data_IF_057894482417
#
_entry.id   IF_057894482417
#
_cell.length_a   1.000
_cell.length_b   1.000
_cell.length_c   1.000
_cell.angle_alpha   90.00
_cell.angle_beta   90.00
_cell.angle_gamma   90.00
#
_symmetry.space_group_name_H-M   'P 1'
#
loop_
_entity.id
_entity.type
_entity.pdbx_description
1 polymer ?
#
# COMPACT_ATOMS: atom_id res chain seq x y z
N UNK A 1 10.94 -4.57 9.76
CA UNK A 1 10.88 -3.81 8.06
C UNK A 1 9.40 -4.87 8.38
N UNK A 2 9.72 -6.05 8.46
CA UNK A 2 9.15 -7.66 8.20
C UNK A 2 7.69 -7.13 9.29
N UNK A 3 7.91 -6.94 10.54
CA UNK A 3 6.95 -6.69 11.54
C UNK A 3 5.91 -5.94 11.37
N UNK A 4 6.25 -4.72 11.42
CA UNK A 4 5.14 -3.66 10.90
C UNK A 4 4.54 -4.14 9.67
N UNK A 5 4.96 -4.46 8.32
CA UNK A 5 4.08 -5.56 7.17
C UNK A 5 3.54 -6.26 7.81
N UNK A 6 3.23 -7.38 8.37
CA UNK A 6 2.59 -7.95 9.33
C UNK A 6 1.17 -7.69 9.90
N UNK A 7 1.55 -6.54 10.79
CA UNK A 7 0.56 -5.82 11.31
C UNK A 7 -0.32 -5.92 10.44
N UNK A 8 -0.16 -4.83 9.14
CA UNK A 8 -1.13 -4.25 8.06
C UNK A 8 -1.70 -5.89 7.52
N UNK A 9 -1.30 -6.95 6.99
CA UNK A 9 -1.75 -7.98 6.82
C UNK A 9 -2.53 -8.74 7.42
N UNK A 10 -2.32 -9.21 8.99
CA UNK A 10 -3.33 -9.23 9.84
C UNK A 10 -4.73 -8.37 10.35
N UNK A 11 -4.06 -7.17 9.93
CA UNK A 11 -5.45 -5.81 10.20
C UNK A 11 -6.45 -6.31 9.52
N UNK A 12 -6.55 -7.10 8.30
CA UNK A 12 -7.37 -7.19 7.20
C UNK A 12 -8.43 -7.82 8.09
N UNK A 13 -8.28 -8.54 8.83
CA UNK A 13 -9.19 -9.71 9.53
C UNK A 13 -9.05 -9.17 11.27
N UNK A 14 -8.33 -9.05 11.30
CA UNK A 14 -7.81 -8.59 13.46
C UNK A 14 -8.63 -7.38 13.38
N UNK A 15 -9.00 -6.01 12.66
CA UNK A 15 -9.30 -5.28 12.80
C UNK A 15 -10.83 -4.96 13.04
N UNK A 16 -11.26 -6.20 12.39
CA UNK A 16 -12.82 -6.45 12.27
C UNK A 16 -13.34 -7.42 13.45
N UNK A 17 -12.88 -8.36 13.47
CA UNK A 17 -12.78 -9.53 14.68
C UNK A 17 -12.17 -9.18 15.93
N UNK A 18 -11.10 -8.59 16.09
CA UNK A 18 -10.40 -9.19 17.46
C UNK A 18 -10.31 -7.94 18.35
N UNK A 19 -10.70 -7.95 19.54
CA UNK A 19 -10.88 -7.31 20.41
C UNK A 19 -9.54 -6.29 20.98
N UNK A 20 -8.39 -7.39 20.50
CA UNK A 20 -7.04 -7.15 21.02
C UNK A 20 -6.23 -7.03 19.92
N UNK A 21 -6.62 -6.32 18.67
CA UNK A 21 -6.08 -5.55 18.34
C UNK A 21 -5.32 -4.76 17.85
N UNK A 22 -4.46 -4.56 18.31
CA UNK A 22 -3.53 -3.06 18.46
C UNK A 22 -2.89 -2.78 17.54
N UNK A 23 -2.40 -1.44 17.03
CA UNK A 23 -1.41 -0.83 16.09
C UNK A 23 -0.57 0.20 17.23
N UNK A 24 0.36 0.93 17.09
CA UNK A 24 0.84 2.20 17.59
C UNK A 24 0.89 3.01 15.96
N UNK A 25 0.09 4.18 17.16
CA UNK A 25 0.54 5.58 15.96
C UNK A 25 1.92 5.55 14.97
N UNK A 26 3.03 5.51 15.28
CA UNK A 26 4.47 5.06 14.56
C UNK A 26 4.26 3.80 13.59
N UNK A 27 3.84 2.96 13.66
CA UNK A 27 3.68 1.54 12.88
C UNK A 27 2.78 2.36 11.65
N UNK A 28 1.37 3.02 12.12
CA UNK A 28 0.37 3.17 11.42
C UNK A 28 1.05 4.41 10.26
N UNK A 29 1.70 5.66 10.99
CA UNK A 29 2.40 6.71 9.85
C UNK A 29 3.42 5.93 9.11
N UNK A 30 4.18 4.89 9.50
CA UNK A 30 4.96 4.04 8.59
C UNK A 30 4.89 3.40 7.61
N UNK A 31 2.94 2.57 7.48
CA UNK A 31 2.52 2.22 6.79
C UNK A 31 1.85 3.02 6.17
N UNK A 32 1.24 4.11 5.78
CA UNK A 32 0.84 4.78 5.37
C UNK A 32 2.06 6.20 4.17
N UNK A 33 3.15 6.38 4.60
CA UNK A 33 4.38 6.65 3.99
C UNK A 33 4.54 5.89 3.13
N UNK A 34 4.56 4.17 3.05
CA UNK A 34 5.17 3.03 1.94
C UNK A 34 3.56 3.20 1.48
N UNK A 35 2.27 2.82 1.55
CA UNK A 35 1.21 2.72 0.96
C UNK A 35 1.74 4.26 -0.30
N UNK A 36 1.69 5.58 0.11
CA UNK A 36 1.92 6.82 -0.53
C UNK A 36 2.95 6.49 -1.61
N UNK A 37 3.88 6.15 -1.01
CA UNK A 37 4.93 5.88 -1.80
C UNK A 37 4.96 4.69 -3.30
N UNK A 38 3.96 3.60 -2.95
CA UNK A 38 3.83 2.57 -3.47
C UNK A 38 2.57 3.54 -4.30
N UNK A 39 1.53 3.81 -4.03
CA UNK A 39 0.95 4.62 -5.12
C UNK A 39 1.37 4.85 -6.20
N UNK A 40 2.18 6.21 -5.73
CA UNK A 40 3.34 7.28 -6.61
C UNK A 40 4.09 6.26 -7.97
N UNK A 41 4.36 5.15 -7.46
CA UNK A 41 4.87 4.45 -8.30
C UNK A 41 4.02 3.81 -9.23
N UNK A 42 3.12 2.90 -8.56
CA UNK A 42 2.26 2.28 -9.55
C UNK A 42 1.13 3.23 -10.57
N UNK A 43 1.21 4.75 -10.38
CA UNK A 43 0.49 5.87 -10.96
C UNK A 43 1.58 6.03 -12.16
N UNK A 44 2.94 6.67 -11.93
CA UNK A 44 4.07 6.31 -13.07
C UNK A 44 4.13 5.66 -13.79
N UNK A 45 4.32 4.04 -13.29
CA UNK A 45 4.33 2.98 -14.36
C UNK A 45 2.92 2.93 -15.09
N UNK A 46 1.75 2.72 -14.76
CA UNK A 46 0.39 3.15 -15.49
C UNK A 46 0.49 3.83 -16.66
N UNK A 47 0.84 5.14 -16.20
CA UNK A 47 0.88 6.06 -17.30
C UNK A 47 2.09 5.69 -18.10
N UNK A 48 3.17 5.53 -18.20
CA UNK A 48 3.87 4.80 -18.74
C UNK A 48 3.68 3.93 -19.71
N UNK A 49 2.96 3.12 -19.28
CA UNK A 49 2.38 1.92 -19.60
C UNK A 49 1.03 2.35 -20.68
N UNK A 50 0.32 3.54 -20.67
CA UNK A 50 -0.60 3.83 -20.91
C UNK A 50 -0.52 4.74 -22.72
N UNK A 51 0.96 5.68 -22.67
CA UNK A 51 1.51 6.42 -23.45
C UNK A 51 2.37 5.37 -24.45
N UNK A 52 2.82 4.58 -23.84
CA UNK A 52 3.36 3.52 -25.17
C UNK A 52 2.26 2.73 -25.55
N UNK A 53 1.05 2.75 -25.19
CA UNK A 53 0.11 1.82 -25.81
C UNK A 53 -0.33 3.42 -26.81
N UNK A 54 -0.81 4.03 -26.43
CA UNK A 54 -1.10 4.86 -27.33
C UNK A 54 -0.52 5.35 -28.69
N UNK A 55 1.22 5.17 -28.07
CA UNK A 55 2.21 5.26 -29.32
C UNK A 55 1.70 4.11 -30.23
N UNK A 56 1.78 3.14 -29.66
CA UNK A 56 1.75 1.37 -30.72
C UNK A 56 0.36 1.47 -31.39
N UNK A 57 -0.40 2.57 -31.39
CA UNK A 57 -2.00 2.20 -31.87
C UNK A 57 -1.83 3.39 -32.92
N UNK A 58 -1.22 4.86 -32.68
CA UNK A 58 -1.18 5.38 -33.90
C UNK A 58 0.00 5.27 -34.72
#
# INVERSE_FOLDING_TARGET
>A
FTAWYNILNEAYVKARYSKHFEITEEALAWLLERTEHLHSLVEMVCKERLAELEQKNA
#
